data_IF_626051210810
#
_entry.id   IF_626051210810
#
_cell.length_a   1.000
_cell.length_b   1.000
_cell.length_c   1.000
_cell.angle_alpha   90.00
_cell.angle_beta   90.00
_cell.angle_gamma   90.00
#
_symmetry.space_group_name_H-M   'P 1'
#
loop_
_entity.id
_entity.type
_entity.pdbx_description
1 polymer ?
#
# COMPACT_ATOMS: atom_id res chain seq x y z
N UNK A 1 -7.15 -9.06 -9.98
CA UNK A 1 -7.68 -9.83 -9.16
C UNK A 1 -7.03 -11.19 -8.87
N UNK A 2 -7.58 -11.68 -10.06
CA UNK A 2 -7.07 -13.53 -9.67
C UNK A 2 -5.76 -13.25 -9.53
N UNK A 3 -4.92 -13.02 -10.74
CA UNK A 3 -3.80 -12.67 -11.37
C UNK A 3 -2.74 -12.25 -9.70
N UNK A 4 -3.30 -11.35 -8.58
CA UNK A 4 -2.78 -10.81 -7.77
C UNK A 4 -2.65 -12.04 -6.61
N UNK A 5 -4.05 -12.54 -6.44
CA UNK A 5 -4.31 -13.53 -5.32
C UNK A 5 -3.27 -14.41 -5.74
N UNK A 6 -3.28 -15.32 -6.70
CA UNK A 6 -2.43 -16.21 -7.50
C UNK A 6 -1.19 -15.88 -7.28
N UNK A 7 -0.69 -14.73 -7.92
CA UNK A 7 0.84 -14.54 -7.27
C UNK A 7 1.35 -14.70 -6.23
N UNK A 8 0.46 -13.88 -5.12
CA UNK A 8 1.24 -13.60 -3.59
C UNK A 8 0.87 -14.94 -2.57
N UNK A 9 -0.36 -16.06 -2.96
CA UNK A 9 -0.42 -17.13 -2.68
C UNK A 9 0.95 -18.55 -2.69
N UNK A 10 1.50 -18.09 -4.24
CA UNK A 10 2.52 -18.91 -4.48
C UNK A 10 3.73 -18.73 -3.69
N UNK A 11 3.86 -17.29 -3.29
CA UNK A 11 5.07 -17.16 -2.16
C UNK A 11 4.62 -17.36 -0.94
N UNK A 12 3.38 -18.37 -0.80
CA UNK A 12 3.00 -18.95 0.77
C UNK A 12 2.96 -17.63 1.67
N UNK A 13 2.61 -16.70 1.32
CA UNK A 13 1.43 -15.16 2.17
C UNK A 13 0.29 -16.04 2.30
N UNK A 14 -0.38 -15.32 3.96
CA UNK A 14 -1.56 -15.08 4.16
C UNK A 14 -2.45 -14.02 3.38
N UNK A 15 -3.22 -14.19 2.32
CA UNK A 15 -3.83 -13.13 1.60
C UNK A 15 -5.26 -13.12 1.95
N UNK A 16 -5.72 -11.81 2.47
CA UNK A 16 -6.72 -11.28 3.01
C UNK A 16 -7.42 -10.74 1.82
N UNK A 17 -8.73 -10.96 0.89
CA UNK A 17 -9.43 -10.10 0.39
C UNK A 17 -10.26 -9.38 0.08
N UNK A 18 -10.37 -8.28 1.05
CA UNK A 18 -11.27 -7.42 0.66
C UNK A 18 -12.66 -6.30 -0.20
N UNK A 19 -13.59 -7.45 -0.30
CA UNK A 19 -14.66 -7.30 -1.29
C UNK A 19 -15.66 -6.90 -0.93
N UNK A 20 -16.98 -7.01 -2.12
CA UNK A 20 -17.91 -6.29 -1.71
C UNK A 20 -18.95 -7.74 -2.11
N UNK A 21 -20.26 -7.15 -1.99
CA UNK A 21 -20.93 -8.27 -2.26
C UNK A 21 -21.62 -8.38 -3.62
N UNK A 22 -21.34 -7.48 -4.25
CA UNK A 22 -21.75 -7.32 -5.70
C UNK A 22 -20.70 -8.45 -6.43
N UNK A 23 -19.77 -8.60 -5.99
CA UNK A 23 -18.73 -9.25 -6.50
C UNK A 23 -18.98 -11.23 -6.47
N UNK A 24 -19.73 -11.08 -6.01
CA UNK A 24 -20.59 -12.41 -5.77
C UNK A 24 -21.99 -13.01 -6.68
N UNK A 25 -22.26 -11.58 -7.23
CA UNK A 25 -23.19 -11.94 -8.62
C UNK A 25 -22.15 -11.99 -9.90
N UNK A 26 -22.62 -13.15 -10.37
CA UNK A 26 -21.83 -13.42 -12.00
C UNK A 26 -21.93 -12.30 -12.76
N UNK A 27 -21.08 -11.79 -13.26
CA UNK A 27 -21.17 -11.07 -14.18
C UNK A 27 -19.72 -10.97 -15.27
N UNK A 28 -19.56 -9.82 -16.35
CA UNK A 28 -18.16 -9.92 -16.80
C UNK A 28 -17.44 -10.14 -16.61
N UNK A 29 -16.92 -9.20 -15.12
CA UNK A 29 -16.12 -8.88 -14.55
C UNK A 29 -15.85 -10.13 -13.33
N UNK A 30 -17.01 -10.35 -13.05
CA UNK A 30 -17.21 -11.37 -11.81
C UNK A 30 -17.56 -12.57 -12.30
N UNK A 31 -16.68 -13.64 -12.13
CA UNK A 31 -16.67 -14.93 -13.00
C UNK A 31 -16.21 -15.38 -12.27
N UNK A 32 -17.97 -16.63 -11.89
CA UNK A 32 -18.03 -17.68 -10.73
C UNK A 32 -16.80 -18.38 -10.40
N UNK A 33 -16.64 -19.10 -11.34
CA UNK A 33 -15.08 -19.93 -11.22
C UNK A 33 -14.11 -19.32 -11.12
N UNK A 34 -13.72 -18.01 -11.68
CA UNK A 34 -12.14 -17.54 -11.02
C UNK A 34 -12.52 -17.16 -9.65
N UNK A 35 -13.93 -16.91 -9.03
CA UNK A 35 -13.90 -16.32 -7.19
C UNK A 35 -13.89 -17.63 -6.91
N UNK A 36 -14.41 -18.36 -7.24
CA UNK A 36 -14.29 -20.23 -6.48
C UNK A 36 -12.58 -20.82 -6.52
N UNK A 37 -12.03 -20.03 -7.82
CA UNK A 37 -10.63 -20.61 -7.70
C UNK A 37 -9.63 -19.61 -6.60
N UNK A 38 -10.03 -18.23 -6.46
CA UNK A 38 -9.70 -17.21 -5.18
C UNK A 38 -9.51 -17.54 -4.05
N UNK A 39 -10.72 -18.11 -3.48
CA UNK A 39 -11.48 -18.23 -2.34
C UNK A 39 -10.40 -19.49 -1.52
N UNK A 40 -10.40 -20.54 -2.16
CA UNK A 40 -9.44 -21.72 -2.43
C UNK A 40 -8.01 -20.91 -1.62
N UNK A 41 -7.51 -19.95 -2.44
CA UNK A 41 -6.21 -19.14 -1.90
C UNK A 41 -6.00 -18.03 -0.90
N UNK A 42 -7.12 -17.66 -0.66
CA UNK A 42 -7.11 -16.67 0.13
C UNK A 42 -8.00 -16.65 0.57
N UNK A 43 -8.30 -15.61 1.82
CA UNK A 43 -9.67 -15.73 3.10
C UNK A 43 -9.76 -14.37 2.16
N UNK A 44 -11.69 -13.84 2.42
CA UNK A 44 -12.11 -13.12 1.67
C UNK A 44 -13.14 -12.80 3.31
N UNK A 45 -13.47 -11.57 2.52
CA UNK A 45 -14.82 -10.75 3.46
C UNK A 45 -14.97 -10.07 2.15
N UNK A 46 -16.30 -9.92 2.40
CA UNK A 46 -17.58 -9.20 1.34
C UNK A 46 -18.51 -8.00 2.18
N UNK A 47 -17.84 -6.86 2.57
CA UNK A 47 -18.69 -5.73 2.59
C UNK A 47 -20.14 -5.62 1.84
N UNK A 48 -21.07 -4.61 2.64
CA UNK A 48 -22.30 -4.25 1.95
C UNK A 48 -21.65 -3.10 0.82
N UNK A 49 -22.50 -3.04 -0.45
CA UNK A 49 -22.26 -2.25 -1.25
C UNK A 49 -22.04 -0.83 -1.21
N UNK A 50 -22.49 -0.24 0.00
CA UNK A 50 -22.83 1.12 0.49
C UNK A 50 -21.15 1.68 1.72
N UNK A 51 -20.79 0.59 2.05
CA UNK A 51 -19.52 1.06 3.20
C UNK A 51 -18.78 1.68 2.56
N UNK A 52 -17.64 2.31 3.30
CA UNK A 52 -16.39 2.64 3.19
C UNK A 52 -15.47 1.24 2.81
N UNK A 53 -14.49 1.18 1.80
CA UNK A 53 -13.34 -0.12 2.03
C UNK A 53 -12.41 0.51 2.80
N UNK A 54 -11.83 1.76 2.98
CA UNK A 54 -10.97 2.18 3.81
C UNK A 54 -10.70 1.60 5.38
N UNK A 55 -12.09 1.91 5.75
CA UNK A 55 -11.69 1.50 7.40
C UNK A 55 -11.49 -0.06 7.38
N UNK A 56 -12.08 -1.14 6.85
CA UNK A 56 -11.39 -2.30 6.91
C UNK A 56 -10.73 -2.73 6.51
N UNK A 57 -9.81 -2.18 5.09
CA UNK A 57 -8.35 -2.15 4.75
C UNK A 57 -7.16 -1.46 5.87
N UNK A 58 -7.51 -0.59 6.59
CA UNK A 58 -6.57 0.06 7.97
C UNK A 58 -7.05 -0.90 8.82
N UNK A 59 -7.93 -1.13 8.99
CA UNK A 59 -7.96 -2.19 10.31
C UNK A 59 -7.57 -3.25 10.13
N UNK A 60 -7.92 -4.11 9.21
CA UNK A 60 -7.28 -5.46 8.80
C UNK A 60 -5.78 -5.24 9.06
N UNK A 61 -4.82 -4.48 8.41
CA UNK A 61 -3.82 -4.37 8.51
C UNK A 61 -3.00 -3.82 9.38
N UNK A 62 -3.94 -2.87 10.35
CA UNK A 62 -3.13 -2.29 11.71
C UNK A 62 -3.24 -3.41 12.49
N UNK A 63 -4.27 -4.19 12.33
CA UNK A 63 -4.81 -5.82 13.82
C UNK A 63 -3.94 -6.71 13.32
N UNK A 64 -3.71 -6.94 11.79
CA UNK A 64 -2.65 -8.23 11.73
C UNK A 64 -1.23 -7.62 12.05
N UNK A 65 -1.08 -6.15 12.61
CA UNK A 65 1.00 -6.34 13.27
C UNK A 65 1.38 -5.78 11.93
N UNK A 66 2.72 -5.07 12.78
CA UNK A 66 3.67 -4.56 11.42
C UNK A 66 4.36 -5.21 10.60
N UNK A 67 4.06 -6.16 10.45
CA UNK A 67 4.41 -7.35 9.31
C UNK A 67 3.48 -7.27 8.33
N UNK A 68 2.09 -7.10 8.33
CA UNK A 68 1.31 -6.93 7.17
C UNK A 68 1.71 -5.97 6.25
N UNK A 69 1.17 -6.07 5.16
CA UNK A 69 1.54 -5.51 4.30
C UNK A 69 -0.43 -5.10 3.47
N UNK A 70 -0.56 -4.07 2.79
CA UNK A 70 -1.80 -3.74 2.23
C UNK A 70 -1.93 -3.62 0.35
N UNK A 71 -2.49 -3.34 -0.21
CA UNK A 71 -2.76 -3.72 -1.32
C UNK A 71 -4.20 -2.74 -1.80
N UNK A 72 -3.55 -1.34 -2.45
CA UNK A 72 -5.23 -0.53 -2.74
C UNK A 72 -4.51 0.59 -3.37
N UNK A 73 -5.55 1.08 -4.98
CA UNK A 73 -5.20 2.19 -5.54
C UNK A 73 -5.17 3.67 -4.61
N UNK A 74 -6.17 3.61 -3.57
CA UNK A 74 -6.39 4.44 -2.65
C UNK A 74 -5.63 5.24 -2.64
N UNK A 75 -5.16 6.74 -2.72
CA UNK A 75 -4.16 7.11 -1.96
C UNK A 75 -4.44 7.94 0.05
N UNK A 76 -5.27 7.45 0.17
CA UNK A 76 -6.04 7.43 1.57
C UNK A 76 -5.52 9.28 1.94
N UNK A 77 -6.21 9.86 1.08
CA UNK A 77 -6.12 11.55 1.27
C UNK A 77 -7.14 11.56 2.21
N UNK A 78 -8.22 11.55 2.47
CA UNK A 78 -9.36 12.24 3.22
C UNK A 78 -8.71 11.58 5.11
N UNK A 79 -8.25 10.25 4.99
CA UNK A 79 -7.94 9.54 6.12
C UNK A 79 -6.76 10.24 6.65
N UNK A 80 -5.65 10.92 5.95
CA UNK A 80 -4.61 11.24 6.59
C UNK A 80 -5.46 13.02 7.16
N UNK A 81 -5.93 13.69 6.02
CA UNK A 81 -6.31 15.09 6.56
C UNK A 81 -7.67 14.70 8.00
N UNK A 82 -7.97 13.96 8.30
CA UNK A 82 -8.78 13.74 9.70
C UNK A 82 -7.82 13.49 10.96
N UNK A 83 -7.04 12.87 11.10
CA UNK A 83 -5.77 12.71 11.88
C UNK A 83 -5.79 14.32 12.92
N UNK A 84 -5.69 13.59 13.91
CA UNK A 84 -5.64 15.05 14.97
C UNK A 84 -4.20 15.86 14.77
N UNK A 85 -3.29 15.16 15.07
CA UNK A 85 -2.16 16.21 15.03
C UNK A 85 -1.18 15.55 14.27
N UNK A 86 0.03 16.90 13.72
CA UNK A 86 1.46 16.35 13.07
C UNK A 86 1.64 15.07 13.70
N UNK A 87 2.32 14.66 14.50
CA UNK A 87 3.08 13.53 14.90
C UNK A 87 1.99 12.22 14.44
N UNK A 88 0.35 11.82 15.11
CA UNK A 88 -0.08 11.13 14.53
C UNK A 88 0.06 11.21 12.81
N UNK A 89 0.05 12.22 12.19
CA UNK A 89 -0.03 12.70 10.55
C UNK A 89 1.05 12.04 10.11
N UNK A 90 2.48 12.18 10.45
CA UNK A 90 4.00 11.68 10.35
C UNK A 90 3.79 10.12 10.57
N UNK A 91 3.97 9.21 11.56
CA UNK A 91 3.65 8.26 11.90
C UNK A 91 2.67 6.97 10.56
N UNK A 92 1.37 7.88 10.61
CA UNK A 92 0.58 7.45 9.24
C UNK A 92 1.50 7.56 8.09
N UNK A 93 2.32 8.09 7.60
CA UNK A 93 2.42 8.59 6.48
C UNK A 93 3.98 7.44 6.19
N UNK A 94 4.59 7.58 7.25
CA UNK A 94 5.83 6.46 7.60
C UNK A 94 5.07 4.72 7.57
N UNK A 95 4.07 4.62 8.09
CA UNK A 95 3.49 3.02 8.26
C UNK A 95 2.96 2.96 6.60
N UNK A 96 2.25 4.06 6.24
CA UNK A 96 2.02 3.99 4.69
C UNK A 96 3.48 3.31 4.00
N UNK A 97 3.80 4.60 3.84
CA UNK A 97 5.24 3.89 3.40
C UNK A 97 6.17 2.85 3.12
N UNK A 98 5.95 2.45 4.64
CA UNK A 98 7.03 0.66 4.56
C UNK A 98 5.50 -0.48 4.15
N UNK A 99 4.44 0.28 4.18
CA UNK A 99 3.37 -0.86 4.01
C UNK A 99 2.10 -1.37 3.14
N UNK A 100 2.15 0.01 2.44
CA UNK A 100 1.76 -0.26 0.97
C UNK A 100 2.47 -0.71 -0.36
N UNK A 101 2.04 -1.85 -0.81
CA UNK A 101 2.46 -2.35 -1.85
C UNK A 101 1.22 -2.03 -3.06
N UNK A 102 2.02 -0.69 -3.87
CA UNK A 102 2.27 -0.83 -5.26
C UNK A 102 2.64 -1.18 -6.17
N UNK A 103 1.67 -1.87 -7.08
CA UNK A 103 1.58 -2.48 -8.10
C UNK A 103 1.99 -2.18 -9.42
N UNK A 104 3.36 -2.60 -10.01
CA UNK A 104 4.14 -1.60 -11.43
C UNK A 104 3.75 -2.25 -12.25
N UNK A 105 3.20 -3.50 -12.48
CA UNK A 105 2.69 -3.73 -13.85
C UNK A 105 2.07 -3.27 -14.91
N UNK A 106 3.25 -2.80 -16.14
CA UNK A 106 2.60 -2.02 -16.94
C UNK A 106 1.82 -2.66 -18.03
N UNK A 107 1.69 -3.59 -18.47
CA UNK A 107 1.07 -4.65 -19.24
C UNK A 107 0.11 -5.88 -18.82
N UNK A 108 -0.52 -5.99 -19.71
CA UNK A 108 -1.74 -7.51 -19.90
C UNK A 108 -0.54 -8.68 -19.66
N UNK A 109 -0.60 -9.49 -18.83
CA UNK A 109 -0.07 -10.66 -19.50
C UNK A 109 1.39 -10.82 -19.17
N UNK A 110 1.69 -9.54 -18.23
CA UNK A 110 3.19 -9.17 -17.76
C UNK A 110 3.10 -9.81 -16.24
N UNK A 111 4.52 -10.63 -15.95
CA UNK A 111 4.32 -10.66 -14.47
C UNK A 111 4.13 -9.74 -13.32
N UNK A 112 3.34 -9.87 -12.43
CA UNK A 112 3.34 -9.18 -11.72
C UNK A 112 4.45 -8.78 -10.49
N UNK A 113 5.12 -7.27 -10.32
CA UNK A 113 5.43 -6.96 -9.48
C UNK A 113 5.32 -5.47 -8.69
N UNK A 114 5.58 -5.77 -7.57
CA UNK A 114 5.43 -4.58 -6.68
C UNK A 114 6.21 -3.49 -6.04
N UNK A 115 6.40 -2.36 -6.14
CA UNK A 115 7.38 -1.60 -6.02
C UNK A 115 7.78 -1.64 -4.10
N UNK A 116 9.43 -1.46 -5.05
CA UNK A 116 10.84 -2.04 -3.69
C UNK A 116 10.08 -0.80 -2.21
N UNK A 117 9.87 -1.74 -1.30
CA UNK A 117 9.50 -0.65 0.06
C UNK A 117 10.81 -0.76 0.63
N UNK A 118 11.43 0.66 1.23
CA UNK A 118 12.75 1.04 1.49
C UNK A 118 13.07 0.71 2.82
N UNK A 119 14.24 0.09 3.03
CA UNK A 119 14.76 -0.52 4.68
C UNK A 119 14.86 0.82 5.48
N UNK A 120 14.39 2.18 5.13
CA UNK A 120 14.67 3.37 5.56
C UNK A 120 13.28 4.20 5.27
N UNK A 121 13.36 5.62 6.09
CA UNK A 121 12.30 6.34 6.27
C UNK A 121 12.71 7.07 5.09
N UNK A 122 11.95 7.84 4.21
CA UNK A 122 12.76 8.79 3.51
C UNK A 122 11.68 10.34 3.36
N UNK A 123 11.90 10.63 4.88
CA UNK A 123 11.87 12.03 5.48
C UNK A 123 13.47 12.43 5.78
N UNK A 124 13.08 13.93 6.00
CA UNK A 124 13.96 14.72 6.87
C UNK A 124 13.97 14.46 7.90
N UNK A 125 15.75 13.94 8.09
CA UNK A 125 16.38 13.49 9.03
C UNK A 125 17.86 14.28 9.62
N UNK A 126 18.25 14.27 11.06
CA UNK A 126 19.22 15.06 11.35
C UNK A 126 19.75 14.48 12.63
N UNK A 127 20.83 14.13 13.01
CA UNK A 127 21.71 13.70 14.00
C UNK A 127 22.38 14.84 15.09
N UNK A 128 21.88 16.11 14.60
CA UNK A 128 22.65 17.20 15.08
C UNK A 128 23.49 17.67 14.52
N UNK A 129 24.85 16.44 14.27
CA UNK A 129 25.85 17.10 13.16
C UNK A 129 25.43 16.77 11.78
N UNK A 130 24.47 16.29 11.38
CA UNK A 130 24.62 15.76 10.05
C UNK A 130 23.04 16.06 9.87
N UNK A 131 22.46 16.34 8.35
CA UNK A 131 20.94 16.38 7.90
C UNK A 131 21.28 15.69 6.87
N UNK A 132 19.78 14.64 6.96
CA UNK A 132 19.82 14.41 5.37
C UNK A 132 18.02 14.95 4.91
N UNK A 133 18.01 15.51 3.87
CA UNK A 133 16.75 16.23 3.17
C UNK A 133 16.58 15.58 1.51
N UNK A 134 15.83 14.81 1.44
CA UNK A 134 14.70 13.90 0.72
C UNK A 134 14.52 15.23 -0.05
N UNK A 135 14.86 15.07 -1.56
CA UNK A 135 14.43 16.48 -1.90
C UNK A 135 14.00 15.77 -4.01
N UNK A 136 13.06 16.65 -4.22
CA UNK A 136 12.57 16.06 -6.07
C UNK A 136 13.67 17.11 -7.17
N UNK A 137 13.79 16.50 -8.35
CA UNK A 137 14.04 17.55 -9.20
C UNK A 137 12.95 18.69 -9.55
N UNK A 138 12.92 19.65 -9.88
CA UNK A 138 11.84 20.77 -10.15
C UNK A 138 10.98 20.09 -11.37
N UNK A 139 10.78 18.69 -12.05
CA UNK A 139 10.03 18.42 -13.30
C UNK A 139 9.61 17.06 -12.33
N UNK A 140 9.92 16.10 -11.06
CA UNK A 140 9.64 15.09 -10.73
C UNK A 140 7.70 15.34 -10.00
N UNK A 141 6.56 14.85 -10.79
CA UNK A 141 5.23 14.70 -10.68
C UNK A 141 5.67 13.50 -10.13
N UNK A 142 4.95 13.50 -7.72
CA UNK A 142 5.07 12.10 -7.52
C UNK A 142 3.60 11.83 -6.99
N UNK A 143 3.05 10.54 -6.70
CA UNK A 143 2.44 9.97 -6.05
C UNK A 143 2.02 10.43 -4.26
N UNK A 144 1.46 10.45 -3.54
CA UNK A 144 1.86 10.49 -2.08
C UNK A 144 2.11 9.25 -1.54
N UNK A 145 1.92 8.32 -1.85
CA UNK A 145 3.14 7.15 -1.66
C UNK A 145 4.53 6.61 -2.58
N UNK A 146 4.60 7.67 -3.32
CA UNK A 146 5.80 7.59 -3.85
C UNK A 146 6.71 8.59 -2.82
N UNK A 147 8.13 8.16 -3.31
CA UNK A 147 9.34 9.09 -2.30
C UNK A 147 10.31 9.44 -3.07
N UNK A 148 10.97 11.37 -2.67
CA UNK A 148 12.57 11.09 -3.46
C UNK A 148 13.40 10.56 -3.62
N UNK A 149 13.69 10.13 -4.34
CA UNK A 149 15.29 9.67 -4.76
C UNK A 149 16.53 9.87 -4.26
N UNK A 150 16.49 11.50 -4.56
CA UNK A 150 17.91 12.26 -4.19
C UNK A 150 17.70 12.93 -3.08
N UNK A 151 18.68 12.82 -2.57
CA UNK A 151 19.40 13.68 -1.12
C UNK A 151 20.37 14.52 -1.17
N UNK A 152 19.83 15.47 -0.27
CA UNK A 152 20.55 16.57 0.13
C UNK A 152 21.53 16.20 1.34
N UNK A 153 22.99 15.56 1.64
CA UNK A 153 23.55 15.31 2.83
C UNK A 153 24.52 16.71 3.35
N UNK A 154 24.33 16.74 4.15
CA UNK A 154 25.09 18.16 5.18
C UNK A 154 25.46 17.30 6.14
N UNK A 155 26.62 17.71 6.39
CA UNK A 155 27.45 17.44 7.84
C UNK A 155 28.28 18.55 8.15
N UNK A 156 28.45 18.56 9.43
CA UNK A 156 29.49 19.38 10.03
C UNK A 156 30.75 18.86 9.58
N UNK A 157 31.71 20.21 9.14
CA UNK A 157 33.39 19.38 8.75
C UNK A 157 33.93 19.71 10.55
N UNK A 158 34.67 18.18 10.70
CA UNK A 158 35.09 17.95 12.09
C UNK A 158 36.50 18.63 11.81
#
# INVERSE_FOLDING_TARGET
LLNVVSHLAKQNLQVLVLGRKHMLTQNSRWKRVEMEKMQKQASFFFADNISEDDPFLLYATLHSGNHCKFITKDLMRDHKACLPDAKTQRLFFKWQQGHQLAIVSKHPGAKITFQHILSYDTVVQTTGDSWHIPYDDDLVERYSYEVPTKWLCLHRKT
#
